data_IF_171077901276
#
_entry.id   IF_171077901276
#
_cell.length_a   1.000
_cell.length_b   1.000
_cell.length_c   1.000
_cell.angle_alpha   90.00
_cell.angle_beta   90.00
_cell.angle_gamma   90.00
#
_symmetry.space_group_name_H-M   'P 1'
#
loop_
_entity.id
_entity.type
_entity.pdbx_description
1 polymer ?
#
# COMPACT_ATOMS: atom_id res chain seq x y z
N UNK A 1 -6.78 11.16 -13.92
CA UNK A 1 -5.88 10.26 -14.29
C UNK A 1 -6.39 9.87 -12.34
N UNK A 2 -6.30 8.20 -12.20
CA UNK A 2 -7.02 7.69 -11.02
C UNK A 2 -5.69 8.16 -9.98
N UNK A 3 -5.88 8.22 -9.15
CA UNK A 3 -4.32 7.79 -8.37
C UNK A 3 -4.51 6.79 -7.08
N UNK A 4 -4.00 5.87 -6.71
CA UNK A 4 -3.98 5.07 -5.60
C UNK A 4 -2.84 4.96 -4.95
N UNK A 5 -2.97 4.85 -3.36
CA UNK A 5 -2.02 3.98 -2.78
C UNK A 5 -2.01 2.60 -2.21
N UNK A 6 -0.83 2.17 -2.10
CA UNK A 6 -0.78 0.44 -2.47
C UNK A 6 -0.36 0.39 -1.25
N UNK A 7 -0.91 -0.97 -0.46
CA UNK A 7 -0.25 -1.23 0.81
C UNK A 7 0.17 -2.48 0.49
N UNK A 8 0.77 -2.95 1.70
CA UNK A 8 1.13 -3.85 1.71
C UNK A 8 0.25 -5.63 1.49
N UNK A 9 -1.01 -5.80 2.32
CA UNK A 9 -1.72 -6.62 1.54
C UNK A 9 -2.25 -6.60 -0.08
N UNK A 10 -2.40 -5.58 -0.50
CA UNK A 10 -2.76 -5.78 -1.60
C UNK A 10 -1.57 -6.03 -2.75
N UNK A 11 0.27 -5.73 -2.50
CA UNK A 11 1.08 -5.89 -2.98
C UNK A 11 1.26 -7.80 -2.87
N UNK A 12 0.71 -8.39 -1.68
CA UNK A 12 1.19 -9.47 -1.11
C UNK A 12 -0.01 -10.14 -1.87
N UNK A 13 -1.10 -10.06 -1.98
CA UNK A 13 -1.88 -11.13 -2.65
C UNK A 13 -1.86 -10.89 -4.09
N UNK A 14 -1.13 -9.78 -5.20
CA UNK A 14 -0.47 -10.36 -6.03
C UNK A 14 0.64 -10.89 -6.35
N UNK A 15 1.64 -10.71 -5.62
CA UNK A 15 2.91 -11.56 -5.26
C UNK A 15 2.47 -12.96 -4.99
N UNK A 16 1.51 -13.65 -4.24
CA UNK A 16 0.96 -14.68 -3.83
C UNK A 16 0.10 -15.02 -4.44
N UNK A 17 -0.35 -14.42 -5.59
CA UNK A 17 -1.54 -14.93 -6.49
C UNK A 17 -2.68 -15.28 -5.57
N UNK A 18 -3.25 -14.78 -4.92
CA UNK A 18 -4.39 -15.07 -3.28
C UNK A 18 -5.15 -14.16 -4.09
N UNK A 19 -6.67 -14.08 -3.65
CA UNK A 19 -8.11 -13.26 -4.32
C UNK A 19 -7.52 -11.82 -3.92
N UNK A 20 -8.36 -10.98 -5.17
CA UNK A 20 -7.69 -9.71 -5.18
C UNK A 20 -6.38 -9.32 -6.01
N UNK A 21 -5.99 -10.43 -6.84
CA UNK A 21 -4.50 -10.40 -7.60
C UNK A 21 -4.71 -9.58 -8.74
N UNK A 22 -6.18 -10.50 -9.51
CA UNK A 22 -6.65 -9.77 -10.69
C UNK A 22 -6.57 -8.08 -10.89
N UNK A 23 -7.33 -7.83 -9.53
CA UNK A 23 -7.89 -6.02 -9.43
C UNK A 23 -6.64 -5.30 -9.21
N UNK A 24 -5.65 -5.71 -8.25
CA UNK A 24 -4.09 -4.90 -7.95
C UNK A 24 -3.61 -5.01 -9.85
N UNK A 25 -3.67 -6.20 -10.49
CA UNK A 25 -2.61 -6.84 -11.95
C UNK A 25 -4.06 -5.60 -12.91
N UNK A 26 -5.17 -5.16 -12.68
CA UNK A 26 -5.56 -4.30 -13.46
C UNK A 26 -5.13 -2.62 -13.40
N UNK A 27 -5.29 -2.52 -11.65
CA UNK A 27 -4.50 -1.00 -11.48
C UNK A 27 -3.01 -0.76 -12.54
N UNK A 28 -2.45 -1.97 -11.60
CA UNK A 28 -1.03 -1.68 -12.40
C UNK A 28 -0.93 -1.83 -13.96
N UNK A 29 -1.75 -2.29 -14.64
CA UNK A 29 -1.85 -2.37 -15.95
C UNK A 29 -2.48 -0.89 -16.34
N UNK A 30 -2.92 -0.19 -15.92
CA UNK A 30 -3.39 1.02 -15.60
C UNK A 30 -2.45 2.51 -15.71
N UNK A 31 -1.56 1.76 -14.90
CA UNK A 31 -0.35 2.89 -14.66
C UNK A 31 0.88 2.70 -15.52
N UNK A 32 0.77 1.45 -16.12
CA UNK A 32 1.56 1.17 -17.39
C UNK A 32 1.34 1.93 -18.32
N UNK A 33 -0.18 2.11 -18.60
CA UNK A 33 -0.62 3.09 -19.73
C UNK A 33 -1.15 4.47 -19.46
N UNK A 34 -0.31 5.37 -18.18
CA UNK A 34 -0.50 6.43 -18.20
C UNK A 34 -2.25 6.45 -17.67
N UNK A 35 -2.80 5.62 -17.33
CA UNK A 35 -4.00 5.93 -17.10
C UNK A 35 -4.65 5.90 -15.33
N UNK A 36 -3.34 5.65 -14.50
CA UNK A 36 -3.47 5.75 -13.20
C UNK A 36 -2.30 5.78 -12.40
N UNK A 37 -1.93 6.17 -11.39
CA UNK A 37 -0.93 6.63 -10.59
C UNK A 37 -0.61 5.34 -9.41
N UNK A 38 -0.22 5.22 -9.38
CA UNK A 38 0.62 4.43 -7.82
C UNK A 38 1.17 4.86 -6.97
N UNK A 39 1.00 4.86 -5.66
CA UNK A 39 2.37 5.94 -5.00
C UNK A 39 1.90 4.77 -3.79
N UNK A 40 3.03 4.01 -3.47
CA UNK A 40 3.36 3.46 -1.99
C UNK A 40 5.21 3.73 -1.45
N UNK A 41 4.25 3.84 -0.06
CA UNK A 41 5.15 4.92 1.27
C UNK A 41 6.34 2.95 1.05
N UNK A 42 7.43 3.97 1.35
CA UNK A 42 8.52 2.61 1.49
C UNK A 42 8.33 1.90 2.67
N UNK A 43 7.32 2.62 3.62
CA UNK A 43 7.53 1.57 4.94
C UNK A 43 6.35 0.16 4.52
N UNK A 44 5.46 0.52 3.97
CA UNK A 44 4.79 -0.67 3.19
C UNK A 44 5.49 -1.93 2.56
N UNK A 45 6.59 -1.00 1.98
CA UNK A 45 7.62 -1.39 1.62
C UNK A 45 8.38 -2.80 2.14
N UNK A 46 8.92 -2.25 3.40
CA UNK A 46 9.67 -2.70 3.92
C UNK A 46 9.02 -3.59 4.98
N UNK A 47 7.88 -3.96 5.04
CA UNK A 47 6.70 -4.83 5.33
C UNK A 47 6.54 -6.28 4.49
N UNK A 48 6.02 -5.51 3.33
CA UNK A 48 6.40 -6.64 2.04
C UNK A 48 7.63 -7.50 2.16
N UNK A 49 9.03 -6.75 2.43
CA UNK A 49 10.23 -7.47 2.21
C UNK A 49 10.47 -8.06 3.22
N UNK A 50 10.11 -7.63 4.87
CA UNK A 50 10.54 -8.45 5.72
C UNK A 50 9.36 -10.16 5.90
N UNK A 51 8.39 -9.75 5.52
CA UNK A 51 7.43 -10.56 5.19
C UNK A 51 7.82 -11.71 4.17
N UNK A 52 8.99 -11.66 2.84
CA UNK A 52 9.23 -12.10 2.14
C UNK A 52 10.24 -12.84 2.68
N UNK A 53 11.20 -11.91 3.24
CA UNK A 53 12.73 -12.36 3.73
C UNK A 53 11.98 -13.74 4.96
N UNK A 54 11.24 -13.36 5.99
CA UNK A 54 10.95 -14.85 6.98
C UNK A 54 9.95 -15.84 5.80
N UNK A 55 9.37 -15.44 5.10
CA UNK A 55 8.85 -16.76 4.56
C UNK A 55 9.77 -17.52 3.19
N UNK A 56 10.58 -16.76 2.47
CA UNK A 56 11.17 -17.20 1.88
C UNK A 56 12.69 -17.48 1.83
N UNK A 57 13.43 -16.12 2.39
CA UNK A 57 14.83 -16.28 2.72
C UNK A 57 15.30 -14.78 2.24
N UNK A 58 16.29 -14.34 2.29
CA UNK A 58 17.16 -13.21 2.10
C UNK A 58 17.12 -13.30 0.01
N UNK A 59 17.49 -14.12 -0.05
CA UNK A 59 18.33 -14.16 -1.84
C UNK A 59 16.44 -14.30 -2.88
N UNK A 60 15.47 -15.05 -2.03
CA UNK A 60 14.10 -15.11 -2.83
C UNK A 60 13.04 -13.29 -2.36
N UNK A 61 13.77 -13.14 -1.25
CA UNK A 61 12.93 -12.24 -1.36
C UNK A 61 13.63 -10.55 -1.58
N UNK A 62 15.32 -10.55 -1.74
CA UNK A 62 15.72 -9.52 -2.80
C UNK A 62 15.40 -9.61 -4.33
N UNK A 63 14.91 -10.64 -4.18
CA UNK A 63 15.03 -11.01 -6.46
C UNK A 63 13.37 -10.51 -6.07
N UNK A 64 12.50 -10.91 -5.43
CA UNK A 64 11.03 -10.19 -5.62
C UNK A 64 11.31 -8.82 -5.53
N UNK A 65 12.17 -8.31 -4.47
CA UNK A 65 12.03 -7.02 -4.24
C UNK A 65 12.64 -5.76 -5.56
N UNK A 66 13.93 -6.40 -6.16
CA UNK A 66 14.13 -6.04 -7.39
C UNK A 66 12.62 -6.02 -8.51
N UNK A 67 12.15 -7.04 -8.82
CA UNK A 67 11.15 -7.25 -9.26
C UNK A 67 10.14 -6.17 -9.51
N UNK A 68 9.73 -6.16 -7.93
CA UNK A 68 8.34 -4.88 -7.55
C UNK A 68 8.42 -3.70 -8.29
N UNK A 69 10.41 -3.38 -8.02
CA UNK A 69 10.30 -1.64 -8.01
C UNK A 69 11.16 -1.20 -9.73
N UNK A 70 10.86 -2.90 -10.70
CA UNK A 70 10.60 -2.52 -11.88
C UNK A 70 9.09 -2.16 -12.30
N UNK A 71 8.07 -2.44 -11.37
CA UNK A 71 6.71 -2.10 -11.82
C UNK A 71 6.45 -0.37 -11.60
N UNK A 72 5.20 -0.02 -12.48
CA UNK A 72 4.67 1.49 -12.25
C UNK A 72 4.47 1.94 -10.99
N UNK A 73 5.44 1.44 -9.96
CA UNK A 73 4.93 1.93 -8.53
C UNK A 73 5.94 3.29 -8.07
N UNK A 74 5.21 4.15 -7.35
CA UNK A 74 6.33 5.22 -7.49
C UNK A 74 6.24 5.23 -5.83
N UNK A 75 7.73 4.74 -5.34
CA UNK A 75 7.75 4.42 -4.27
C UNK A 75 7.96 5.71 -3.46
N UNK A 76 7.37 6.37 -2.12
CA UNK A 76 7.59 7.31 -1.51
C UNK A 76 8.93 7.47 -0.52
N UNK A 77 9.68 7.91 -0.58
CA UNK A 77 10.49 7.72 0.64
C UNK A 77 10.51 8.73 1.96
N UNK A 78 9.72 9.44 1.80
CA UNK A 78 9.77 10.81 2.41
C UNK A 78 8.80 10.82 3.73
N UNK A 79 8.76 10.98 5.09
CA UNK A 79 8.12 11.12 5.91
C UNK A 79 7.79 12.66 6.17
N UNK A 80 6.90 13.49 5.19
CA UNK A 80 7.00 15.28 5.17
C UNK A 80 5.75 15.26 5.95
N UNK A 81 6.15 16.67 6.56
CA UNK A 81 4.97 17.21 7.52
C UNK A 81 3.85 16.83 7.99
N UNK A 82 3.53 16.21 6.61
CA UNK A 82 1.88 16.31 6.71
C UNK A 82 1.12 14.34 6.84
N UNK A 83 2.81 13.61 6.58
CA UNK A 83 2.38 12.21 6.62
C UNK A 83 2.73 11.76 8.20
N UNK A 84 3.71 12.68 8.40
CA UNK A 84 4.19 12.38 10.29
C UNK A 84 3.17 12.97 11.14
N UNK A 85 2.23 14.12 10.81
CA UNK A 85 1.02 14.12 11.29
C UNK A 85 -0.08 13.70 11.47
N UNK A 86 -0.26 13.25 10.71
CA UNK A 86 -1.54 12.55 9.70
C UNK A 86 -1.38 11.15 10.40
N UNK A 87 -0.20 9.99 9.95
CA UNK A 87 -0.20 9.10 10.55
C UNK A 87 0.13 9.11 12.53
N UNK A 88 0.57 10.19 12.94
CA UNK A 88 0.69 9.89 14.49
C UNK A 88 -0.85 10.06 14.57
N UNK A 89 -1.59 11.24 14.07
CA UNK A 89 -2.89 11.46 14.46
C UNK A 89 -3.74 9.56 14.32
N UNK A 90 -4.02 9.20 13.39
CA UNK A 90 -4.19 7.76 12.64
C UNK A 90 -4.16 6.77 13.41
N UNK A 91 -2.46 6.69 13.94
CA UNK A 91 -1.79 5.73 15.04
C UNK A 91 -2.48 6.22 16.31
N UNK A 92 -2.67 6.94 17.02
CA UNK A 92 -3.04 7.52 18.81
C UNK A 92 -5.27 6.97 18.15
N UNK A 93 -5.28 7.19 16.92
CA UNK A 93 -7.11 7.31 17.24
C UNK A 93 -7.56 6.16 17.01
N UNK A 94 -6.74 5.23 16.33
CA UNK A 94 -7.34 3.84 16.15
C UNK A 94 -6.44 2.78 16.11
N UNK A 95 -6.78 1.22 16.55
CA UNK A 95 -6.20 0.23 16.55
C UNK A 95 -5.16 -0.30 15.07
N UNK A 96 -4.47 0.91 15.05
CA UNK A 96 -4.26 0.16 13.26
C UNK A 96 -2.26 0.12 13.75
N UNK A 97 -1.81 -0.62 12.69
CA UNK A 97 -0.39 -1.10 12.63
C UNK A 97 0.63 0.07 12.19
N UNK A 98 2.05 0.30 12.89
CA UNK A 98 2.58 1.24 12.36
C UNK A 98 2.59 1.42 10.63
N UNK A 99 2.70 0.79 10.26
CA UNK A 99 2.96 0.82 8.80
C UNK A 99 1.63 1.20 8.03
N UNK A 100 0.64 0.30 8.74
CA UNK A 100 -0.45 0.94 7.86
C UNK A 100 -1.13 2.39 8.29
N UNK A 101 -0.42 2.95 9.10
CA UNK A 101 -0.84 4.16 9.38
C UNK A 101 0.17 5.63 8.15
N UNK A 102 0.89 5.06 8.04
CA UNK A 102 1.71 5.52 6.80
C UNK A 102 0.91 5.28 5.39
N UNK A 103 0.38 4.00 4.96
CA UNK A 103 -0.57 3.99 3.78
C UNK A 103 -1.69 4.58 3.97
N UNK A 104 -2.43 4.83 4.88
CA UNK A 104 -3.25 6.08 5.40
C UNK A 104 -3.19 7.40 5.61
N UNK A 105 -2.41 7.87 6.01
CA UNK A 105 -1.66 9.42 5.44
C UNK A 105 -1.07 9.29 4.22
N UNK A 106 -0.43 8.60 3.69
CA UNK A 106 0.12 8.74 2.01
C UNK A 106 -1.59 8.86 1.07
N UNK A 107 -2.43 8.06 1.40
CA UNK A 107 -3.64 8.02 0.78
C UNK A 107 -4.28 9.82 1.23
N UNK A 108 -4.05 9.91 2.50
CA UNK A 108 -4.49 11.78 2.82
C UNK A 108 -3.86 12.54 2.01
N UNK A 109 -2.51 12.47 1.98
CA UNK A 109 -1.44 13.22 1.78
C UNK A 109 -1.51 13.89 0.10
N UNK A 110 -1.94 12.48 -1.00
CA UNK A 110 -2.08 12.81 -2.32
C UNK A 110 -3.50 12.38 -2.86
N UNK A 111 -4.71 12.57 -1.41
CA UNK A 111 -5.93 12.32 -1.84
C UNK A 111 -5.92 11.22 -3.23
N UNK A 112 -5.21 10.05 -2.61
CA UNK A 112 -5.99 9.14 -3.51
C UNK A 112 -6.30 8.13 -3.09
N UNK A 113 -6.85 6.89 -3.75
CA UNK A 113 -7.74 5.82 -3.40
C UNK A 113 -6.88 4.35 -2.73
N UNK A 114 -6.95 4.53 -1.08
CA UNK A 114 -5.95 3.06 -0.90
C UNK A 114 -6.85 2.12 -1.42
N UNK A 115 -6.00 1.34 -2.08
CA UNK A 115 -5.80 -0.12 -2.53
C UNK A 115 -5.06 -1.54 -1.15
N UNK A 116 -6.69 -1.74 -1.05
CA UNK A 116 -6.23 -2.73 0.67
C UNK A 116 -7.23 -3.68 0.43
N UNK A 117 -6.83 -4.75 1.08
CA UNK A 117 -7.64 -6.27 1.31
C UNK A 117 -8.00 -6.43 2.82
N UNK A 118 -7.32 -5.67 3.92
CA UNK A 118 -6.74 -5.50 4.95
C UNK A 118 -7.93 -4.75 5.73
N UNK A 119 -9.31 -6.12 5.59
CA UNK A 119 -10.52 -5.59 6.58
C UNK A 119 -10.70 -5.56 8.01
N UNK A 120 -9.56 -6.16 8.88
CA UNK A 120 -9.32 -5.97 9.87
C UNK A 120 -8.81 -5.17 10.25
N UNK A 121 -7.80 -4.52 9.77
CA UNK A 121 -6.96 -2.95 10.20
C UNK A 121 -8.40 -1.88 9.52
N UNK A 122 -8.74 -1.86 8.74
CA UNK A 122 -9.40 -0.70 8.08
C UNK A 122 -10.93 -0.76 8.08
N UNK A 123 -11.58 -1.39 8.23
CA UNK A 123 -13.40 -1.69 8.40
C UNK A 123 -13.86 -0.63 9.50
N UNK A 124 -13.01 -0.41 10.29
CA UNK A 124 -13.33 0.58 11.82
C UNK A 124 -13.32 2.07 11.32
N UNK A 125 -12.08 2.10 10.22
CA UNK A 125 -11.81 3.54 9.86
C UNK A 125 -12.29 4.11 8.24
N UNK A 126 -13.12 3.30 7.70
CA UNK A 126 -13.60 3.45 6.71
C UNK A 126 -15.44 4.58 6.79
N UNK A 127 -15.52 5.68 6.51
CA UNK A 127 -16.74 6.37 6.72
C UNK A 127 -16.22 7.14 7.63
N UNK A 128 -14.95 7.25 8.48
CA UNK A 128 -14.85 8.05 9.59
C UNK A 128 -13.55 9.03 9.45
N UNK A 129 -12.84 8.60 8.24
CA UNK A 129 -11.73 9.74 7.54
C UNK A 129 -12.33 9.70 6.26
N UNK A 130 -11.91 10.60 5.98
CA UNK A 130 -11.54 11.58 4.42
C UNK A 130 -10.76 10.70 3.84
N UNK A 131 -10.53 9.27 3.75
CA UNK A 131 -9.90 8.35 2.60
C UNK A 131 -11.14 7.12 2.17
N UNK A 132 -10.77 7.29 0.62
CA UNK A 132 -11.48 6.08 -0.25
C UNK A 132 -11.08 5.00 -0.59
N UNK A 133 -11.72 4.05 0.34
CA UNK A 133 -11.16 2.68 -0.09
C UNK A 133 -11.51 2.24 -1.21
N UNK A 134 -10.26 1.17 -1.70
CA UNK A 134 -10.60 0.31 -3.61
C UNK A 134 -10.50 -0.95 -2.53
N UNK A 135 -11.17 -2.14 -2.52
CA UNK A 135 -10.82 -3.40 -1.74
C UNK A 135 -10.94 -4.12 -2.94
N UNK A 136 -9.88 -4.89 -2.55
CA UNK A 136 -9.95 -6.03 -3.67
C UNK A 136 -10.15 -7.23 -3.21
N UNK A 137 -10.35 -7.27 -2.61
CA UNK A 137 -11.47 -8.36 -2.10
C UNK A 137 -11.78 -8.40 -0.58
#
# INVERSE_FOLDING_TARGET
MSCYVLDACALLALLRNEPGADKVATVLNAANSGEAEIVMHRANLLEVYYDLYRTLGKEKADLVLYEVLKRPITINVEITDKIFAEAGRLKASYKTSFADSFALAQALEIDGELLTCDHHEFDAIEGKEDISFSWVR
#
